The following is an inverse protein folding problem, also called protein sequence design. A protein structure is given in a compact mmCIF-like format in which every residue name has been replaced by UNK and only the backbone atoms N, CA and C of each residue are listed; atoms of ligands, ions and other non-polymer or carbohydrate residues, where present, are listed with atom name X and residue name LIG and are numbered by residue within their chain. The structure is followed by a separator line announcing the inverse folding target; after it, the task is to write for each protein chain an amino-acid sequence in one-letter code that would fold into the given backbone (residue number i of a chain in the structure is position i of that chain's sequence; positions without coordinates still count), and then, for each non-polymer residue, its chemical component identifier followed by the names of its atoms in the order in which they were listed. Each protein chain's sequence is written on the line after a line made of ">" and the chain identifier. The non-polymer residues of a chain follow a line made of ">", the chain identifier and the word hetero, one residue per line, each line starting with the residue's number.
data_IF_529856975587
#
_entry.id   IF_529856975587
#
_cell.length_a   1.000
_cell.length_b   1.000
_cell.length_c   1.000
_cell.angle_alpha   90.00
_cell.angle_beta   90.00
_cell.angle_gamma   90.00
#
_symmetry.space_group_name_H-M   'P 1'
#
loop_
_entity.id
_entity.type
_entity.pdbx_description
1 polymer ?
#
# COMPACT_ATOMS: atom_id res chain seq x y z
N UNK A 1 6.72 -2.83 -27.13
CA UNK A 1 5.76 -2.25 -26.42
C UNK A 1 4.30 -2.53 -25.82
N UNK A 2 3.88 -2.99 -27.26
CA UNK A 2 2.79 -4.00 -27.31
C UNK A 2 2.69 -5.44 -25.98
N UNK A 3 3.59 -6.02 -25.76
CA UNK A 3 3.53 -6.99 -24.86
C UNK A 3 4.26 -6.50 -23.55
N UNK A 4 4.79 -5.49 -23.14
CA UNK A 4 4.51 -4.71 -22.20
C UNK A 4 3.29 -4.26 -21.64
N UNK A 5 2.28 -3.57 -22.56
CA UNK A 5 0.84 -3.40 -21.94
C UNK A 5 0.27 -4.37 -21.82
N UNK A 6 0.17 -5.65 -22.65
CA UNK A 6 -0.56 -6.98 -22.20
C UNK A 6 0.05 -7.92 -21.03
N UNK A 7 1.04 -7.51 -20.50
CA UNK A 7 1.66 -8.10 -19.30
C UNK A 7 1.02 -8.28 -18.28
N UNK A 8 0.26 -9.26 -17.74
CA UNK A 8 -0.46 -9.68 -16.45
C UNK A 8 0.42 -9.02 -15.51
N UNK A 9 -0.29 -8.82 -14.55
CA UNK A 9 0.16 -8.31 -12.74
C UNK A 9 0.72 -9.31 -12.77
N UNK A 10 -0.56 -11.36 -12.57
CA UNK A 10 1.05 -11.95 -11.77
C UNK A 10 2.64 -12.66 -12.55
N UNK A 11 2.37 -11.76 -13.53
CA UNK A 11 4.20 -12.43 -14.21
C UNK A 11 5.44 -11.17 -13.64
N UNK A 12 4.23 -10.29 -13.38
CA UNK A 12 5.49 -8.95 -12.85
C UNK A 12 5.30 -8.82 -11.06
N UNK A 13 4.50 -9.21 -10.47
CA UNK A 13 4.01 -8.82 -9.29
C UNK A 13 5.44 -9.05 -7.92
N UNK A 14 5.76 -8.32 -7.01
CA UNK A 14 6.03 -8.81 -6.19
C UNK A 14 5.60 -10.28 -4.97
N UNK A 15 5.55 -11.04 -5.20
CA UNK A 15 4.97 -12.01 -4.19
C UNK A 15 4.94 -11.84 -2.62
N UNK A 16 3.61 -12.12 -2.07
CA UNK A 16 3.42 -12.06 -0.90
C UNK A 16 4.20 -12.13 0.26
N UNK A 17 5.34 -12.66 0.32
CA UNK A 17 6.56 -13.27 1.01
C UNK A 17 7.72 -12.19 1.17
N UNK A 18 7.37 -11.26 0.13
CA UNK A 18 8.63 -10.06 -0.37
C UNK A 18 7.82 -9.27 0.10
N UNK A 19 6.82 -8.61 0.07
CA UNK A 19 6.02 -7.57 0.42
C UNK A 19 5.76 -7.57 1.98
N UNK A 20 5.91 -6.09 2.54
CA UNK A 20 5.58 -6.10 4.03
C UNK A 20 4.27 -5.97 4.27
N UNK A 21 3.34 -6.67 5.13
CA UNK A 21 2.52 -6.31 5.61
C UNK A 21 2.01 -6.08 7.43
N UNK A 22 1.48 -6.04 7.82
CA UNK A 22 0.86 -6.23 9.49
C UNK A 22 -0.88 -6.68 9.41
N UNK A 23 -1.02 -6.97 10.88
CA UNK A 23 -3.25 -7.59 10.89
C UNK A 23 -3.02 -6.00 11.09
N UNK A 24 -4.62 -5.82 11.36
CA UNK A 24 -4.93 -4.24 11.61
C UNK A 24 -5.21 -4.08 12.95
N UNK A 25 -4.83 -4.90 14.08
CA UNK A 25 -4.91 -5.14 15.24
C UNK A 25 -3.36 -4.88 15.52
N UNK A 26 -2.48 -4.65 14.90
CA UNK A 26 -1.38 -4.07 15.31
C UNK A 26 -0.80 -2.93 15.88
N UNK A 27 -0.06 -3.27 16.83
CA UNK A 27 0.36 -1.52 18.00
C UNK A 27 1.39 -1.10 17.50
N UNK A 28 1.66 0.52 17.66
CA UNK A 28 2.12 0.91 17.34
C UNK A 28 3.52 0.90 17.65
N UNK A 29 4.06 0.02 18.27
CA UNK A 29 5.80 -0.27 18.23
C UNK A 29 5.83 -0.92 17.03
N UNK A 30 4.95 -2.13 16.43
CA UNK A 30 5.08 -2.83 15.31
C UNK A 30 5.03 -2.13 14.08
N UNK A 31 4.33 -1.40 14.00
CA UNK A 31 4.07 -0.12 13.07
C UNK A 31 5.19 0.18 12.61
N UNK A 32 5.67 1.09 13.75
CA UNK A 32 7.38 2.39 13.51
C UNK A 32 8.20 1.09 13.10
N UNK A 33 8.64 -0.03 13.65
CA UNK A 33 9.15 -1.42 13.31
C UNK A 33 9.35 -1.45 11.56
N UNK A 34 8.18 -1.93 11.15
CA UNK A 34 7.62 -1.89 10.03
C UNK A 34 8.12 -0.77 8.86
N UNK A 35 7.87 0.24 9.11
CA UNK A 35 8.17 1.41 8.78
C UNK A 35 9.31 2.26 8.86
N UNK A 36 10.13 1.68 9.39
CA UNK A 36 11.81 1.78 10.13
C UNK A 36 12.54 1.05 8.55
N UNK A 37 11.83 0.47 8.40
CA UNK A 37 12.51 -0.60 7.43
C UNK A 37 12.25 -0.12 6.08
N UNK A 38 10.48 -0.32 5.68
CA UNK A 38 9.62 0.15 3.95
C UNK A 38 9.11 1.11 4.93
N UNK A 39 9.13 1.99 3.28
CA UNK A 39 8.12 3.12 3.30
C UNK A 39 6.13 2.97 3.46
N UNK A 40 6.25 1.81 3.42
CA UNK A 40 5.06 1.38 3.44
C UNK A 40 4.23 -0.46 4.03
N UNK A 41 3.22 -0.32 4.30
CA UNK A 41 2.78 -2.00 4.56
C UNK A 41 1.51 -1.97 4.43
N UNK A 42 1.16 -3.29 3.89
CA UNK A 42 -0.27 -3.45 3.63
C UNK A 42 -0.86 -3.97 4.96
N UNK A 43 -1.91 -3.86 4.96
CA UNK A 43 -3.41 -4.18 6.28
C UNK A 43 -3.90 -4.93 6.01
N UNK A 44 -3.47 -6.30 6.94
CA UNK A 44 -4.55 -7.34 6.75
C UNK A 44 -5.36 -7.65 7.77
N UNK A 45 -6.57 -8.71 7.66
CA UNK A 45 -7.23 -8.39 8.68
C UNK A 45 -6.93 -9.17 9.87
N UNK A 46 -6.49 -10.18 9.85
CA UNK A 46 -5.82 -11.31 10.60
C UNK A 46 -4.57 -12.14 9.42
N UNK A 47 -3.86 -13.01 10.23
CA UNK A 47 -2.65 -13.75 9.23
C UNK A 47 -3.59 -14.85 8.61
N UNK A 48 -4.41 -15.81 8.91
CA UNK A 48 -5.18 -16.71 8.69
C UNK A 48 -5.75 -16.05 6.68
N UNK A 49 -6.79 -15.18 7.51
CA UNK A 49 -7.53 -15.05 5.83
C UNK A 49 -6.62 -14.27 4.91
N UNK A 50 -6.03 -13.40 5.56
CA UNK A 50 -5.27 -12.44 4.82
C UNK A 50 -6.30 -11.32 3.96
N UNK A 51 -6.82 -10.70 4.50
CA UNK A 51 -7.85 -10.08 4.12
C UNK A 51 -7.39 -8.71 3.89
N UNK A 52 -6.95 -7.89 2.52
CA UNK A 52 -6.18 -6.89 2.99
C UNK A 52 -7.44 -5.53 2.86
N UNK A 53 -6.99 -4.81 4.17
CA UNK A 53 -7.91 -4.02 4.99
C UNK A 53 -7.51 -2.63 4.74
N UNK A 54 -6.40 -2.37 4.42
CA UNK A 54 -5.56 -0.68 4.46
C UNK A 54 -4.20 -0.94 3.99
N UNK A 55 -3.78 0.45 4.02
CA UNK A 55 -2.20 0.29 4.13
C UNK A 55 -2.12 1.71 4.61
N UNK A 56 -0.53 1.05 5.13
CA UNK A 56 -0.16 2.53 6.00
C UNK A 56 1.26 2.92 5.58
N UNK A 57 1.27 4.04 5.54
CA UNK A 57 2.42 4.51 4.37
C UNK A 57 3.47 5.60 5.64
N UNK A 58 4.73 6.10 5.26
CA UNK A 58 5.50 7.37 6.03
C UNK A 58 4.72 8.83 6.28
N UNK A 59 3.54 8.59 5.36
CA UNK A 59 2.80 9.85 4.89
C UNK A 59 1.69 9.60 6.53
N UNK A 60 1.48 8.25 6.87
CA UNK A 60 0.08 8.35 7.45
C UNK A 60 1.30 8.68 8.74
N UNK A 61 2.59 8.22 9.59
CA UNK A 61 3.36 8.34 10.77
C UNK A 61 3.21 10.23 10.57
N UNK A 62 3.36 11.01 9.56
CA UNK A 62 3.86 12.56 9.46
C UNK A 62 2.55 13.13 10.03
N UNK A 63 1.31 12.48 9.52
CA UNK A 63 -0.01 13.15 9.79
C UNK A 63 0.05 12.81 11.46
N UNK A 64 0.68 12.06 12.11
CA UNK A 64 -0.03 11.60 13.40
C UNK A 64 1.40 12.09 14.34
N UNK A 65 2.47 12.39 13.80
CA UNK A 65 3.79 12.94 14.42
C UNK A 65 3.69 14.58 14.53
N UNK A 66 2.98 15.50 13.96
CA UNK A 66 3.03 16.63 13.78
C UNK A 66 2.05 17.24 14.77
N UNK A 67 2.97 18.27 15.53
CA UNK A 67 2.32 18.45 16.76
C UNK A 67 1.16 19.81 16.42
N UNK A 68 -0.01 19.31 17.92
CA UNK A 68 -1.64 19.93 17.01
C UNK A 68 -0.89 21.35 16.52
N UNK A 69 -0.06 22.47 17.49
CA UNK A 69 0.00 23.50 16.83
C UNK A 69 0.39 24.21 15.61
N UNK A 70 0.55 22.85 14.94
CA UNK A 70 1.25 23.07 13.98
C UNK A 70 0.22 22.67 12.90
N UNK A 71 -0.84 22.09 13.16
CA UNK A 71 -1.94 21.42 11.93
C UNK A 71 -2.82 22.63 11.98
N UNK A 72 -2.69 23.28 10.52
CA UNK A 72 -3.81 23.64 10.01
C UNK A 72 -5.11 23.22 10.05
N UNK A 73 -5.72 23.42 11.51
CA UNK A 73 -6.92 22.72 11.70
C UNK A 73 -8.32 23.97 11.23
N UNK A 74 -8.28 23.18 9.71
CA UNK A 74 -9.94 23.70 9.64
C UNK A 74 -10.30 22.72 9.06
N UNK A 75 -11.27 22.30 9.89
CA UNK A 75 -12.94 22.17 9.63
C UNK A 75 -13.52 21.36 10.78
N UNK A 76 -14.68 21.29 10.99
CA UNK A 76 -15.78 20.73 12.03
C UNK A 76 -15.16 19.91 13.37
N UNK A 77 -14.87 20.59 14.30
CA UNK A 77 -14.68 20.18 15.80
C UNK A 77 -14.16 19.05 16.16
N UNK A 78 -13.47 18.26 15.39
CA UNK A 78 -13.50 16.97 15.85
C UNK A 78 -12.32 17.08 16.48
N UNK A 79 -11.84 18.17 17.75
CA UNK A 79 -10.58 17.69 18.64
C UNK A 79 -9.89 16.38 18.20
N UNK A 80 -9.00 15.82 17.25
CA UNK A 80 -7.73 15.04 17.12
C UNK A 80 -6.91 15.17 18.02
N UNK A 81 -6.91 15.32 19.67
CA UNK A 81 -6.43 15.37 20.53
C UNK A 81 -5.90 14.10 21.02
N UNK A 82 -4.62 14.00 20.82
CA UNK A 82 -3.70 12.81 21.52
C UNK A 82 -3.54 11.43 20.98
N UNK A 83 -2.66 11.52 19.88
CA UNK A 83 -2.46 10.53 18.61
C UNK A 83 -1.28 9.65 18.50
N UNK A 84 -0.91 9.55 19.72
CA UNK A 84 -0.01 8.36 19.93
C UNK A 84 0.26 7.96 21.61
N UNK A 85 -0.77 6.97 21.77
CA UNK A 85 -1.56 6.33 22.75
C UNK A 85 -0.89 5.46 22.36
N UNK A 86 -0.63 4.03 24.17
CA UNK A 86 0.21 3.31 23.96
C UNK A 86 -1.06 1.81 22.91
N UNK A 87 -2.24 2.32 23.28
CA UNK A 87 -3.28 1.28 22.86
C UNK A 87 -3.79 1.96 21.27
N UNK A 88 -3.04 3.06 20.29
CA UNK A 88 -3.38 2.93 19.12
C UNK A 88 -2.77 1.81 18.40
N UNK A 89 -3.82 0.96 17.76
CA UNK A 89 -3.54 0.50 16.69
C UNK A 89 -3.56 0.65 15.57
N UNK A 90 -2.99 -0.03 14.07
CA UNK A 90 -2.81 0.21 12.55
C UNK A 90 -4.22 0.98 12.18
N UNK A 91 -5.36 -0.14 12.45
CA UNK A 91 -6.79 0.30 11.81
C UNK A 91 -7.42 1.82 12.33
N UNK A 92 -6.49 2.24 13.40
CA UNK A 92 -7.46 3.84 13.92
C UNK A 92 -6.59 4.78 12.73
N UNK A 93 -5.21 4.37 12.43
CA UNK A 93 -4.00 5.49 11.71
C UNK A 93 -4.45 5.17 9.90
N UNK A 94 -4.68 3.74 9.84
CA UNK A 94 -4.38 3.14 8.24
C UNK A 94 -5.25 3.84 7.25
N UNK A 95 -5.03 4.06 6.18
CA UNK A 95 -6.04 4.32 4.89
C UNK A 95 -6.69 2.88 4.83
N UNK A 96 -8.10 3.32 4.58
CA UNK A 96 -8.80 2.04 4.87
C UNK A 96 -9.53 1.98 3.04
N UNK A 97 -9.92 0.49 3.02
CA UNK A 97 -10.37 -0.15 1.50
C UNK A 97 -9.57 0.76 0.19
N UNK A 98 -7.74 0.18 0.48
CA UNK A 98 -6.95 0.68 -0.77
C UNK A 98 -7.79 0.42 -2.58
N UNK A 99 -7.45 1.28 -3.35
CA UNK A 99 -7.44 0.42 -4.44
C UNK A 99 -6.88 -0.72 -4.22
N UNK A 100 -7.27 -1.71 -5.29
CA UNK A 100 -6.31 -3.29 -5.40
C UNK A 100 -6.66 -3.46 -6.70
N UNK A 101 -5.86 -4.63 -7.27
CA UNK A 101 -5.97 -5.23 -8.83
C UNK A 101 -5.93 -6.84 -8.61
N UNK A 102 -6.37 -7.55 -9.68
CA UNK A 102 -6.44 -8.77 -9.35
C UNK A 102 -5.31 -9.19 -10.53
N UNK A 103 -4.50 -10.53 -9.94
CA UNK A 103 -3.37 -11.07 -10.62
C UNK A 103 -3.46 -11.26 -12.48
N UNK A 104 -5.03 -11.08 -12.80
CA UNK A 104 -5.46 -11.19 -14.09
C UNK A 104 -5.32 -9.99 -14.87
N UNK A 105 -5.27 -8.65 -14.12
CA UNK A 105 -5.26 -7.59 -14.83
C UNK A 105 -3.90 -7.40 -15.32
N UNK A 106 -4.17 -6.48 -16.80
CA UNK A 106 -3.14 -6.25 -17.42
C UNK A 106 -2.21 -4.82 -17.13
N UNK A 107 -0.96 -4.84 -17.06
CA UNK A 107 -0.13 -3.15 -17.37
C UNK A 107 -0.90 -2.28 -17.61
N UNK A 108 -1.86 -2.30 -18.68
CA UNK A 108 -2.81 -1.28 -19.14
C UNK A 108 -3.67 -0.86 -18.08
N UNK A 109 -4.23 -1.67 -17.73
CA UNK A 109 -5.53 -1.70 -16.11
C UNK A 109 -4.59 -0.93 -14.88
N UNK A 110 -3.42 -1.67 -14.49
CA UNK A 110 -2.72 -1.21 -13.51
C UNK A 110 -2.36 0.38 -13.75
N UNK A 111 -1.69 0.75 -14.66
CA UNK A 111 -1.42 1.98 -15.30
C UNK A 111 -2.56 3.14 -15.25
N UNK A 112 -3.69 2.53 -15.94
CA UNK A 112 -5.00 3.27 -15.25
C UNK A 112 -5.56 3.40 -14.06
N UNK A 113 -5.11 2.73 -13.25
CA UNK A 113 -5.66 3.06 -11.48
C UNK A 113 -4.72 3.73 -11.20
N UNK A 114 -3.23 3.67 -11.39
CA UNK A 114 -2.37 4.57 -11.07
C UNK A 114 -3.00 6.18 -11.32
N UNK A 115 -2.85 6.02 -12.35
CA UNK A 115 -3.48 7.86 -12.87
C UNK A 115 -4.74 8.05 -12.60
N UNK A 116 -5.61 7.36 -12.36
CA UNK A 116 -6.98 7.72 -12.10
C UNK A 116 -7.56 8.09 -10.13
N UNK A 117 -6.33 7.44 -9.68
CA UNK A 117 -6.36 7.53 -8.22
C UNK A 117 -4.95 8.30 -7.83
N UNK A 118 -4.26 8.72 -8.96
CA UNK A 118 -3.11 9.06 -7.98
C UNK A 118 -2.12 8.41 -7.10
N UNK A 119 -2.44 6.99 -7.19
CA UNK A 119 -1.43 6.29 -6.52
C UNK A 119 -0.37 5.70 -7.03
N UNK A 120 0.84 4.72 -6.33
CA UNK A 120 1.91 4.82 -6.69
C UNK A 120 2.17 2.90 -6.70
N UNK A 121 1.25 2.33 -6.00
CA UNK A 121 1.11 0.87 -5.90
C UNK A 121 -0.04 0.44 -5.42
N UNK A 122 -0.20 -0.33 -5.78
CA UNK A 122 -1.68 -1.48 -5.47
C UNK A 122 -1.04 -3.16 -4.91
N UNK A 123 -2.25 -3.44 -4.12
CA UNK A 123 -2.20 -4.64 -3.50
C UNK A 123 -2.72 -5.64 -4.59
N UNK A 124 -2.44 -6.93 -4.65
CA UNK A 124 -2.50 -8.36 -5.79
C UNK A 124 -3.69 -9.05 -5.15
N UNK A 125 -4.38 -8.90 -4.86
CA UNK A 125 -5.46 -9.49 -4.41
C UNK A 125 -6.24 -10.79 -5.44
N UNK A 126 -6.66 -12.19 -4.78
CA UNK A 126 -7.70 -13.05 -5.12
C UNK A 126 -8.97 -12.42 -4.91
N UNK A 127 -9.77 -13.43 -5.21
CA UNK A 127 -11.32 -13.27 -5.34
C UNK A 127 -12.00 -12.46 -4.36
N UNK A 128 -11.34 -13.65 -2.93
CA UNK A 128 -11.51 -13.23 -1.56
C UNK A 128 -11.05 -12.33 -0.78
N UNK A 129 -10.03 -11.47 -1.32
CA UNK A 129 -9.31 -10.30 -1.22
C UNK A 129 -8.41 -10.47 -0.22
N UNK A 130 -7.54 -11.54 -0.87
CA UNK A 130 -6.65 -12.25 0.20
C UNK A 130 -5.25 -11.52 -0.65
N UNK A 131 -4.21 -10.87 0.04
CA UNK A 131 -3.01 -10.57 -0.09
C UNK A 131 -2.24 -11.60 -1.13
N UNK A 132 -1.75 -11.46 -2.12
CA UNK A 132 -0.91 -12.06 -3.34
C UNK A 132 -0.04 -11.98 -3.29
N UNK A 133 0.07 -10.12 -3.35
CA UNK A 133 1.13 -9.58 -3.82
C UNK A 133 1.08 -7.91 -3.89
N UNK A 134 2.43 -7.54 -4.67
CA UNK A 134 1.97 -6.26 -4.90
C UNK A 134 2.79 -5.83 -6.46
N UNK A 135 1.86 -4.60 -6.69
CA UNK A 135 2.62 -4.11 -7.98
C UNK A 135 2.49 -2.53 -7.89
N UNK A 136 3.93 -1.90 -8.57
CA UNK A 136 4.15 -0.50 -7.91
C UNK A 136 4.94 0.12 -9.19
N UNK A 137 4.82 1.25 -9.31
CA UNK A 137 5.18 2.21 -10.57
C UNK A 137 6.50 1.90 -10.69
N UNK A 138 7.45 2.10 -9.71
CA UNK A 138 8.76 1.73 -9.40
C UNK A 138 9.32 0.58 -10.15
N UNK A 139 8.53 -0.52 -9.86
CA UNK A 139 8.48 -1.86 -10.60
C UNK A 139 8.28 -2.04 -12.13
N UNK A 140 7.76 -1.35 -12.68
CA UNK A 140 6.91 -1.27 -13.77
C UNK A 140 7.94 -0.28 -14.63
N UNK A 141 8.67 0.61 -13.90
CA UNK A 141 9.87 1.13 -14.83
C UNK A 141 11.11 0.09 -14.98
N UNK A 142 11.48 -0.65 -13.77
CA UNK A 142 12.06 -1.71 -13.63
C UNK A 142 12.03 -2.85 -14.85
N UNK A 143 10.87 -3.64 -14.74
CA UNK A 143 10.74 -3.98 -16.00
C UNK A 143 10.82 -3.37 -17.66
N UNK A 144 10.60 -2.15 -17.68
CA UNK A 144 10.37 -1.13 -18.94
C UNK A 144 12.18 -1.11 -19.31
N UNK A 145 12.70 -0.76 -18.07
CA UNK A 145 14.34 -0.85 -18.48
C UNK A 145 14.52 -1.65 -19.07
N UNK A 146 14.72 -3.13 -18.35
CA UNK A 146 14.68 -4.00 -18.74
C UNK A 146 14.55 -4.74 -20.01
N UNK A 147 13.43 -4.67 -20.47
CA UNK A 147 12.88 -4.70 -21.89
C UNK A 147 14.01 -4.32 -23.05
N UNK A 148 14.06 -2.74 -22.35
CA UNK A 148 14.72 -1.77 -23.59
C UNK A 148 16.26 -2.28 -23.73
N UNK A 149 16.93 -2.59 -22.52
CA UNK A 149 18.17 -3.22 -22.52
C UNK A 149 18.38 -4.86 -23.50
N UNK A 150 17.47 -5.34 -23.39
CA UNK A 150 17.44 -6.97 -24.13
C UNK A 150 17.11 -6.68 -25.43
N UNK A 151 16.57 -5.76 -25.93
CA UNK A 151 16.17 -5.37 -27.02
C UNK A 151 16.97 -4.88 -28.37
N UNK A 152 18.24 -4.42 -27.99
CA UNK A 152 19.32 -4.43 -29.12
C UNK A 152 20.16 -5.70 -28.82
#
# INVERSE_FOLDING_TARGET
>A
MEEFYNTKVKEIMIPQRDIPFMEENAGWVEFLDRLSVRAHAWVVNNKEEMKVVGIVTEHDILRNIIPPTHRKIRMFGIHRVDMLHKETVVQDIMTHNPVICSPEETVTDVLKKFSTFNIRRLAVVDEKKRLLGEITIQLLVKDLRYRFRNTE
#
